data_IF_378522970472
#
_entry.id   IF_378522970472
#
_cell.length_a   1.000
_cell.length_b   1.000
_cell.length_c   1.000
_cell.angle_alpha   90.00
_cell.angle_beta   90.00
_cell.angle_gamma   90.00
#
_symmetry.space_group_name_H-M   'P 1'
#
loop_
_entity.id
_entity.type
_entity.pdbx_description
1 polymer ?
#
# COMPACT_ATOMS: atom_id res chain seq x y z
N UNK A 1 23.45 12.93 -2.91
CA UNK A 1 22.83 11.84 -4.03
C UNK A 1 22.07 12.72 -4.61
N UNK A 2 21.24 12.35 -5.48
CA UNK A 2 19.87 12.70 -6.37
C UNK A 2 18.88 11.47 -6.59
N UNK A 3 17.88 11.56 -6.55
CA UNK A 3 16.90 10.42 -6.87
C UNK A 3 15.58 11.18 -7.57
N UNK A 4 15.45 11.41 -8.83
CA UNK A 4 13.92 11.31 -9.21
C UNK A 4 13.28 10.27 -9.04
N UNK A 5 11.99 10.75 -8.60
CA UNK A 5 10.41 9.93 -8.58
C UNK A 5 9.26 10.18 -9.03
N UNK A 6 8.54 9.49 -9.82
CA UNK A 6 6.99 9.46 -10.14
C UNK A 6 6.09 9.29 -9.13
N UNK A 7 4.99 9.79 -8.64
CA UNK A 7 3.94 10.12 -8.03
C UNK A 7 2.97 8.77 -8.82
N UNK A 8 2.06 7.71 -8.35
CA UNK A 8 0.95 7.18 -8.34
C UNK A 8 -0.03 7.57 -7.27
N UNK A 9 -1.58 7.63 -7.51
CA UNK A 9 -2.36 7.95 -6.40
C UNK A 9 -2.17 6.39 -5.54
N UNK A 10 -2.06 6.75 -4.00
CA UNK A 10 -2.27 5.22 -3.08
C UNK A 10 -3.46 5.44 -2.92
N UNK A 11 -3.73 4.43 -3.42
CA UNK A 11 -5.46 3.74 -3.53
C UNK A 11 -5.62 3.21 -2.63
N UNK A 12 -6.75 3.37 -1.49
CA UNK A 12 -7.44 2.15 -0.30
C UNK A 12 -8.46 1.61 -0.69
N UNK A 13 -7.58 0.50 -1.21
CA UNK A 13 -8.76 -1.00 -1.29
C UNK A 13 -7.84 -2.05 -0.65
N UNK A 14 -7.83 -3.16 -0.96
CA UNK A 14 -6.86 -4.44 -0.56
C UNK A 14 -6.28 -4.74 -1.68
N UNK A 15 -4.91 -5.18 -1.45
CA UNK A 15 -3.77 -5.58 -2.58
C UNK A 15 -4.10 -6.65 -2.82
N UNK A 16 -4.29 -6.90 -4.50
CA UNK A 16 -4.43 -8.09 -5.19
C UNK A 16 -3.43 -8.38 -6.15
N UNK A 17 -3.25 -9.71 -6.61
CA UNK A 17 -2.37 -9.84 -7.85
C UNK A 17 -2.70 -10.96 -8.47
N UNK A 18 -2.92 -11.23 -10.42
CA UNK A 18 -2.55 -12.57 -10.69
C UNK A 18 -1.18 -12.92 -11.51
N UNK A 19 -1.08 -14.09 -10.92
CA UNK A 19 -0.38 -14.87 -11.70
C UNK A 19 -0.49 -15.50 -12.69
N UNK A 20 0.29 -15.51 -13.86
CA UNK A 20 0.49 -16.23 -15.39
C UNK A 20 1.06 -16.89 -15.59
N UNK A 21 1.45 -17.91 -15.46
CA UNK A 21 2.60 -18.90 -15.65
C UNK A 21 2.48 -18.86 -17.71
N UNK A 22 3.94 -19.42 -17.94
CA UNK A 22 4.17 -19.73 -19.36
C UNK A 22 3.50 -20.40 -19.90
N UNK A 23 2.74 -21.49 -19.47
CA UNK A 23 1.60 -22.40 -19.57
C UNK A 23 0.42 -21.95 -19.85
N UNK A 24 -0.01 -20.48 -19.13
CA UNK A 24 -1.34 -19.79 -19.16
C UNK A 24 -2.45 -20.57 -18.12
N UNK A 25 -1.91 -21.17 -16.93
CA UNK A 25 -2.15 -21.07 -15.38
C UNK A 25 -2.11 -19.72 -14.76
N UNK A 26 -3.41 -19.28 -13.70
CA UNK A 26 -3.69 -18.37 -13.71
C UNK A 26 -3.86 -18.61 -11.93
N UNK A 27 -3.44 -17.85 -11.13
CA UNK A 27 -3.80 -18.11 -9.84
C UNK A 27 -3.93 -16.20 -9.28
N UNK A 28 -4.73 -15.94 -8.63
CA UNK A 28 -5.31 -15.23 -7.67
C UNK A 28 -4.19 -15.40 -6.47
N UNK A 29 -3.85 -13.62 -6.36
CA UNK A 29 -2.95 -13.78 -4.72
C UNK A 29 -3.72 -12.86 -3.89
N UNK A 30 -3.66 -12.22 -2.62
CA UNK A 30 -3.00 -11.47 -1.75
C UNK A 30 -1.92 -10.97 -1.46
N UNK A 31 -1.99 -9.66 -0.60
CA UNK A 31 -0.61 -9.48 -0.40
C UNK A 31 0.76 -10.67 0.36
N UNK A 32 -0.01 -11.50 1.04
CA UNK A 32 0.94 -12.55 1.86
C UNK A 32 0.78 -13.88 1.18
N UNK A 33 -0.39 -14.54 0.51
CA UNK A 33 -0.38 -15.67 -0.57
C UNK A 33 -1.21 -15.20 -1.57
N UNK A 34 -1.05 -16.70 -2.34
CA UNK A 34 -2.02 -17.35 -3.27
C UNK A 34 -3.66 -17.60 -2.15
N UNK A 35 -4.48 -16.82 -3.06
CA UNK A 35 -6.37 -17.41 -2.95
C UNK A 35 -6.74 -17.63 -3.86
N UNK A 36 -8.33 -18.61 -3.45
CA UNK A 36 -8.93 -19.41 -4.54
C UNK A 36 -10.62 -18.32 -4.16
N UNK A 37 -11.53 -19.27 -4.72
CA UNK A 37 -12.68 -18.55 -4.76
C UNK A 37 -13.42 -19.22 -2.83
N UNK A 38 -12.49 -20.25 -2.20
CA UNK A 38 -13.34 -21.10 -1.27
C UNK A 38 -12.41 -20.23 0.10
N UNK A 39 -11.26 -19.78 -0.18
CA UNK A 39 -10.77 -18.74 0.49
C UNK A 39 -10.04 -16.98 -0.12
N UNK A 40 -11.15 -16.29 -0.43
CA UNK A 40 -11.07 -14.97 -0.90
C UNK A 40 -10.59 -13.71 -0.58
N UNK A 41 -10.02 -13.32 -1.21
CA UNK A 41 -9.94 -11.49 -0.51
C UNK A 41 -10.97 -10.33 -1.29
N UNK A 42 -12.06 -10.15 -0.44
CA UNK A 42 -13.05 -9.56 -0.77
C UNK A 42 -13.76 -9.63 -2.75
N UNK A 43 -13.74 -11.20 -3.21
CA UNK A 43 -14.53 -11.53 -4.16
C UNK A 43 -13.44 -11.10 -5.32
N UNK A 44 -12.46 -11.21 -5.13
CA UNK A 44 -11.28 -10.72 -6.07
C UNK A 44 -10.90 -12.16 -6.41
N UNK A 45 -10.88 -13.53 -5.43
CA UNK A 45 -10.32 -14.39 -6.31
C UNK A 45 -11.67 -14.68 -7.45
N UNK A 46 -12.87 -14.82 -7.17
CA UNK A 46 -14.16 -14.84 -7.80
C UNK A 46 -14.33 -14.87 -9.19
N UNK A 47 -14.13 -12.89 -8.99
CA UNK A 47 -13.39 -12.42 -9.99
C UNK A 47 -12.24 -12.89 -11.21
N UNK A 48 -11.85 -13.09 -10.42
CA UNK A 48 -10.40 -13.47 -11.34
C UNK A 48 -10.64 -14.82 -12.17
N UNK A 49 -11.31 -16.17 -11.18
CA UNK A 49 -12.11 -17.25 -11.69
C UNK A 49 -12.84 -17.06 -12.64
N UNK A 50 -14.08 -15.95 -12.92
CA UNK A 50 -14.88 -15.46 -13.95
C UNK A 50 -14.00 -14.94 -14.98
N UNK A 51 -12.72 -14.23 -14.97
CA UNK A 51 -12.16 -13.83 -16.16
C UNK A 51 -10.75 -14.60 -16.32
N UNK A 52 -11.09 -15.97 -15.82
CA UNK A 52 -9.80 -17.07 -15.74
C UNK A 52 -9.56 -16.78 -17.54
N UNK A 53 -10.10 -16.71 -18.85
CA UNK A 53 -9.69 -16.63 -19.86
C UNK A 53 -8.71 -16.01 -20.33
N UNK A 54 -9.42 -13.91 -20.01
CA UNK A 54 -8.43 -12.97 -20.15
C UNK A 54 -7.17 -13.14 -20.21
N UNK A 55 -6.67 -13.77 -18.61
CA UNK A 55 -5.92 -13.97 -17.56
C UNK A 55 -5.00 -14.76 -18.41
N UNK A 56 -5.31 -15.81 -18.99
CA UNK A 56 -4.67 -17.31 -19.68
C UNK A 56 -4.07 -16.76 -20.91
N UNK A 57 -5.09 -15.66 -21.67
CA UNK A 57 -4.47 -15.33 -22.96
C UNK A 57 -3.53 -14.55 -23.06
N UNK A 58 -3.40 -13.62 -22.03
CA UNK A 58 -1.68 -12.96 -21.28
C UNK A 58 -0.26 -13.86 -21.32
N UNK A 59 -0.68 -15.17 -21.19
CA UNK A 59 0.62 -16.35 -21.31
C UNK A 59 1.87 -15.33 -22.11
N UNK A 60 2.73 -15.37 -21.52
CA UNK A 60 4.18 -15.58 -22.34
C UNK A 60 4.96 -16.41 -22.06
N UNK A 61 6.78 -15.77 -22.94
CA UNK A 61 7.89 -17.33 -22.18
C UNK A 61 8.06 -16.97 -21.17
N UNK A 62 7.55 -15.76 -20.25
CA UNK A 62 8.40 -15.47 -18.85
C UNK A 62 6.94 -15.74 -18.05
N UNK A 63 7.07 -16.15 -16.59
CA UNK A 63 5.98 -15.91 -15.55
C UNK A 63 5.79 -14.63 -15.62
N UNK A 64 4.56 -14.04 -15.43
CA UNK A 64 4.40 -12.81 -15.28
C UNK A 64 2.99 -12.66 -14.02
N UNK A 65 3.56 -11.72 -13.44
CA UNK A 65 2.36 -11.33 -11.92
C UNK A 65 2.18 -9.75 -12.39
N UNK A 66 0.63 -9.85 -12.56
CA UNK A 66 0.14 -8.48 -12.44
C UNK A 66 -0.11 -7.73 -10.82
N UNK A 67 0.49 -6.91 -10.35
CA UNK A 67 -0.20 -6.16 -9.30
C UNK A 67 -0.85 -4.76 -9.06
N UNK A 68 -1.60 -5.02 -8.13
CA UNK A 68 -3.29 -4.05 -8.44
C UNK A 68 -3.51 -3.81 -7.01
N UNK A 69 -4.51 -2.56 -6.86
CA UNK A 69 -5.22 -2.51 -5.80
C UNK A 69 -6.65 -2.85 -6.08
N UNK A 70 -7.57 -3.99 -5.41
CA UNK A 70 -8.85 -4.06 -5.78
C UNK A 70 -9.64 -3.24 -4.94
N UNK A 71 -10.75 -2.59 -5.51
CA UNK A 71 -11.46 -0.99 -5.06
C UNK A 71 -12.68 -1.37 -5.34
N UNK A 72 -14.15 -0.67 -4.44
CA UNK A 72 -14.82 -0.54 -4.93
C UNK A 72 -15.96 -0.84 -3.68
N UNK A 73 -17.01 -0.10 -3.65
CA UNK A 73 -17.92 -0.72 -2.70
C UNK A 73 -17.79 -2.02 -1.66
N UNK A 74 -18.13 -1.80 -0.66
CA UNK A 74 -17.61 -2.64 0.51
C UNK A 74 -16.07 -3.47 0.77
N UNK A 75 -15.56 -3.01 0.12
CA UNK A 75 -13.75 -3.64 -0.11
C UNK A 75 -13.08 -2.40 1.35
N UNK A 76 -13.30 -1.77 1.46
CA UNK A 76 -12.58 0.20 2.14
C UNK A 76 -13.88 0.49 2.76
N UNK A 77 -13.52 1.60 3.52
CA UNK A 77 -14.13 2.44 4.11
C UNK A 77 -13.82 4.28 3.85
N UNK A 78 -14.79 5.44 3.84
CA UNK A 78 -14.26 6.73 4.00
C UNK A 78 -13.17 7.16 2.83
N UNK A 79 -13.32 6.59 1.52
CA UNK A 79 -12.95 6.90 0.76
C UNK A 79 -13.49 7.22 -0.53
N UNK A 80 -12.77 7.64 -1.33
CA UNK A 80 -13.59 8.19 -3.07
C UNK A 80 -14.06 6.82 -3.69
N UNK A 81 -13.08 6.24 -3.75
CA UNK A 81 -13.20 4.29 -4.04
C UNK A 81 -14.24 3.93 -3.50
N UNK A 82 -14.51 3.86 -2.34
CA UNK A 82 -16.06 2.94 -1.77
C UNK A 82 -17.47 3.67 -2.70
N UNK A 83 -17.38 4.43 -3.08
CA UNK A 83 -18.68 5.24 -4.01
C UNK A 83 -19.21 5.07 -5.09
N UNK A 84 -17.60 4.08 -6.24
CA UNK A 84 -17.77 3.21 -7.08
C UNK A 84 -19.06 1.77 -6.53
N UNK A 85 -19.93 1.56 -7.39
CA UNK A 85 -20.78 0.93 -6.90
C UNK A 85 -20.88 -0.17 -7.51
N UNK A 86 -19.18 -0.97 -8.36
CA UNK A 86 -18.63 -1.63 -8.64
C UNK A 86 -17.57 -2.31 -8.53
N UNK A 87 -16.83 -3.76 -8.19
CA UNK A 87 -15.44 -3.64 -7.74
C UNK A 87 -14.46 -3.53 -9.37
N UNK A 88 -13.37 -2.66 -9.25
CA UNK A 88 -12.51 -2.79 -10.09
C UNK A 88 -11.24 -3.00 -9.71
N UNK A 89 -10.19 -3.34 -11.07
CA UNK A 89 -8.52 -3.61 -10.21
C UNK A 89 -8.25 -2.35 -11.20
N UNK A 90 -7.53 -1.60 -10.11
CA UNK A 90 -6.64 -0.63 -10.80
C UNK A 90 -4.63 -1.31 -10.66
N UNK A 91 -4.45 -1.65 -11.47
CA UNK A 91 -2.82 -1.98 -12.05
C UNK A 91 -1.42 -1.15 -11.73
N UNK A 92 -1.15 -1.13 -10.65
CA UNK A 92 0.05 -0.05 -10.57
C UNK A 92 1.58 -1.11 -10.98
N UNK A 93 1.46 -2.17 -11.21
CA UNK A 93 2.94 -2.69 -12.10
C UNK A 93 2.64 -4.07 -12.08
N UNK A 94 3.74 -4.40 -13.15
CA UNK A 94 3.91 -5.51 -13.64
C UNK A 94 5.48 -6.38 -13.02
N UNK A 95 5.34 -7.98 -12.48
CA UNK A 95 6.79 -8.14 -12.77
C UNK A 95 6.55 -9.54 -13.61
N UNK A 96 7.95 -9.31 -14.02
CA UNK A 96 8.46 -10.80 -14.81
C UNK A 96 9.47 -11.67 -13.79
N UNK A 97 9.27 -13.00 -13.76
CA UNK A 97 9.96 -13.87 -13.66
C UNK A 97 9.79 -13.74 -11.69
N UNK A 98 10.80 -14.06 -11.47
CA UNK A 98 11.01 -14.47 -10.10
C UNK A 98 10.36 -16.02 -9.34
N UNK A 99 10.13 -16.82 -10.31
CA UNK A 99 10.06 -18.02 -9.89
C UNK A 99 11.20 -19.17 -10.01
N UNK A 100 11.47 -20.61 -9.78
CA UNK A 100 12.34 -21.60 -9.88
C UNK A 100 14.13 -20.18 -10.23
N UNK A 101 14.09 -19.61 -9.10
CA UNK A 101 15.37 -18.82 -9.17
C UNK A 101 15.81 -17.87 -9.85
N UNK A 102 14.80 -17.01 -10.56
CA UNK A 102 15.03 -15.97 -11.41
C UNK A 102 14.72 -14.98 -10.78
N UNK A 103 15.58 -13.70 -11.65
CA UNK A 103 15.60 -12.77 -10.69
C UNK A 103 13.82 -11.83 -11.32
N UNK A 104 13.53 -11.50 -10.12
CA UNK A 104 12.18 -10.96 -10.17
C UNK A 104 12.30 -9.38 -10.98
N UNK A 105 11.63 -9.12 -12.07
CA UNK A 105 12.01 -7.79 -12.75
C UNK A 105 10.31 -6.72 -12.37
N UNK A 106 10.71 -5.90 -11.92
CA UNK A 106 9.17 -4.84 -12.09
C UNK A 106 9.58 -3.99 -13.32
N UNK A 107 8.42 -3.75 -13.86
CA UNK A 107 7.62 -2.90 -15.16
C UNK A 107 6.59 -2.08 -14.37
N UNK A 108 6.54 -0.64 -13.75
CA UNK A 108 5.82 0.15 -13.32
C UNK A 108 5.21 1.68 -14.30
N UNK A 109 6.10 1.16 -15.06
CA UNK A 109 5.58 2.64 -16.48
C UNK A 109 4.10 1.87 -16.78
N UNK A 110 3.16 2.68 -16.59
CA UNK A 110 1.65 2.63 -17.01
C UNK A 110 1.77 2.62 -18.51
N UNK A 111 2.34 3.33 -19.49
CA UNK A 111 1.99 3.29 -20.96
C UNK A 111 2.41 1.42 -21.55
N UNK A 112 3.71 1.10 -20.88
CA UNK A 112 3.97 -0.25 -20.93
C UNK A 112 2.85 -1.30 -20.29
N UNK A 113 2.53 -1.07 -19.09
CA UNK A 113 1.33 -1.87 -18.64
C UNK A 113 0.08 -1.94 -19.70
N UNK A 114 0.03 -0.85 -20.25
CA UNK A 114 -1.30 -0.57 -20.81
C UNK A 114 -0.82 -1.29 -22.42
N UNK A 115 0.48 -1.40 -23.03
CA UNK A 115 0.40 -2.08 -24.04
C UNK A 115 0.44 -4.06 -24.06
N UNK A 116 0.73 -4.19 -22.71
CA UNK A 116 0.36 -5.89 -21.93
C UNK A 116 -0.92 -5.58 -22.24
N UNK A 117 -2.21 -4.95 -21.69
CA UNK A 117 -3.07 -5.55 -21.28
C UNK A 117 -4.31 -4.86 -22.44
N UNK A 118 -5.15 -5.99 -22.99
CA UNK A 118 -6.05 -5.78 -23.76
C UNK A 118 -7.44 -5.03 -22.33
N UNK A 119 -8.17 -4.07 -23.19
CA UNK A 119 -9.28 -3.93 -22.59
C UNK A 119 -9.84 -4.47 -21.84
N UNK A 120 -10.42 -3.72 -21.21
CA UNK A 120 -11.05 -4.58 -20.29
C UNK A 120 -11.87 -3.70 -18.98
N UNK A 121 -13.44 -3.37 -19.11
CA UNK A 121 -14.50 -2.79 -18.41
C UNK A 121 -13.98 -2.28 -16.85
N UNK A 122 -13.32 -3.76 -16.34
CA UNK A 122 -12.69 -3.72 -14.40
C UNK A 122 -11.63 -3.43 -14.49
N UNK A 123 -10.88 -3.56 -15.61
CA UNK A 123 -9.22 -3.22 -15.28
C UNK A 123 -8.66 -2.31 -15.53
N UNK A 124 -7.96 -1.23 -14.97
CA UNK A 124 -7.36 -0.17 -15.17
C UNK A 124 -6.03 0.23 -14.32
N UNK A 125 -5.42 0.96 -15.89
CA UNK A 125 -3.86 0.92 -15.33
C UNK A 125 -3.71 1.97 -14.53
N UNK A 126 -2.98 2.35 -13.57
CA UNK A 126 -3.09 3.28 -12.14
C UNK A 126 -1.90 4.04 -13.13
N UNK A 127 -2.42 5.58 -14.16
CA UNK A 127 -1.23 6.72 -14.22
C UNK A 127 -0.10 7.10 -13.75
N UNK A 128 0.61 7.87 -14.13
CA UNK A 128 1.47 8.60 -13.40
C UNK A 128 0.63 9.74 -12.37
N UNK A 129 0.93 10.67 -11.63
CA UNK A 129 0.20 11.57 -11.10
C UNK A 129 1.36 12.47 -10.97
N UNK A 130 0.88 14.14 -11.66
CA UNK A 130 1.73 14.97 -11.57
C UNK A 130 2.93 15.28 -12.27
N UNK A 131 4.23 16.29 -12.10
CA UNK A 131 5.37 16.32 -12.62
C UNK A 131 6.29 15.18 -11.33
N UNK A 132 7.68 14.83 -12.47
CA UNK A 132 8.35 13.82 -11.29
C UNK A 132 9.31 14.80 -10.30
N UNK A 133 9.09 14.21 -9.11
CA UNK A 133 9.84 15.18 -7.90
C UNK A 133 11.46 14.61 -7.60
N UNK A 134 12.54 15.62 -7.77
CA UNK A 134 13.80 15.01 -7.44
C UNK A 134 14.40 15.26 -6.28
N UNK A 135 14.74 14.58 -5.28
CA UNK A 135 15.02 14.33 -4.24
C UNK A 135 16.61 14.33 -3.90
N UNK A 136 17.33 15.44 -3.46
CA UNK A 136 18.73 15.75 -3.49
C UNK A 136 18.94 15.51 -1.79
N UNK A 137 19.47 14.25 -1.59
CA UNK A 137 20.10 14.04 -0.08
C UNK A 137 21.22 14.96 0.37
N UNK A 138 21.60 15.23 -0.75
CA UNK A 138 23.45 16.45 -0.58
C UNK A 138 22.96 17.58 -0.12
N UNK A 139 21.54 18.52 -0.24
CA UNK A 139 20.92 19.39 -0.20
C UNK A 139 19.94 19.69 0.57
N UNK A 140 19.76 19.80 1.89
CA UNK A 140 18.99 20.15 2.62
C UNK A 140 17.78 20.89 2.24
N UNK A 141 17.74 22.17 1.69
CA UNK A 141 17.42 23.14 1.47
C UNK A 141 16.04 22.90 0.01
N UNK A 142 17.02 22.32 -0.87
CA UNK A 142 16.11 21.69 -1.79
C UNK A 142 15.43 20.29 -1.26
N UNK A 143 16.23 19.65 -0.31
CA UNK A 143 15.48 18.11 -0.06
C UNK A 143 14.14 18.85 0.74
N UNK A 144 14.03 19.89 1.56
CA UNK A 144 13.18 20.72 2.27
C UNK A 144 11.89 20.81 1.01
N UNK A 145 11.76 21.71 0.13
CA UNK A 145 11.73 22.11 -0.98
C UNK A 145 10.39 21.01 -1.63
N UNK A 146 10.99 19.94 -2.20
CA UNK A 146 10.88 18.76 -2.37
C UNK A 146 9.84 17.85 -1.33
N UNK A 147 10.18 17.91 0.08
CA UNK A 147 9.22 17.34 1.09
C UNK A 147 7.93 18.05 0.88
N UNK A 148 7.94 19.51 0.94
CA UNK A 148 6.88 20.25 0.94
C UNK A 148 5.93 20.07 -0.10
N UNK A 149 6.68 20.50 -1.13
CA UNK A 149 6.06 20.04 -2.68
C UNK A 149 5.03 18.12 -2.58
N UNK A 150 5.88 17.50 -2.18
CA UNK A 150 5.11 16.30 -2.15
C UNK A 150 3.29 16.51 -0.91
N UNK A 151 4.34 17.34 0.23
CA UNK A 151 3.19 17.21 1.17
C UNK A 151 1.68 17.88 0.56
N UNK A 152 1.68 18.82 0.03
CA UNK A 152 0.96 20.16 -1.11
C UNK A 152 0.48 18.91 -1.97
N UNK A 153 0.80 17.82 -2.78
CA UNK A 153 0.50 17.02 -3.18
C UNK A 153 -0.72 16.09 -2.71
N UNK A 154 -0.55 15.80 -1.68
CA UNK A 154 -0.88 14.78 -0.59
C UNK A 154 -1.93 15.56 -0.23
N UNK A 155 -1.82 16.55 0.77
CA UNK A 155 -2.79 17.24 0.73
C UNK A 155 -4.03 17.77 -0.32
N UNK A 156 -3.87 17.71 -1.63
CA UNK A 156 -4.49 17.94 -2.84
C UNK A 156 -5.14 16.99 -2.71
N UNK A 157 -4.67 15.85 -2.80
CA UNK A 157 -5.17 14.25 -2.65
C UNK A 157 -6.42 13.87 -1.68
N UNK A 158 -5.59 14.47 -0.55
CA UNK A 158 -6.62 13.89 0.33
C UNK A 158 -7.98 15.12 0.42
N UNK A 159 -8.06 15.72 -0.07
CA UNK A 159 -9.21 16.82 -0.62
C UNK A 159 -10.10 16.19 -1.39
N UNK A 160 -9.70 15.89 -2.54
CA UNK A 160 -10.33 15.12 -3.52
C UNK A 160 -9.24 14.04 -4.34
N UNK A 161 -9.65 12.94 -4.17
CA UNK A 161 -8.66 12.18 -5.22
C UNK A 161 -8.78 12.11 -6.82
N UNK A 162 -7.99 13.12 -7.37
CA UNK A 162 -7.79 13.04 -8.56
C UNK A 162 -8.18 11.84 -9.46
N UNK A 163 -7.95 10.91 -9.60
CA UNK A 163 -7.64 9.65 -10.43
C UNK A 163 -8.87 8.99 -10.05
N UNK A 164 -10.05 8.78 -8.90
CA UNK A 164 -11.33 9.27 -9.00
C UNK A 164 -12.25 9.47 -9.49
N UNK A 165 -11.81 10.47 -9.62
CA UNK A 165 -12.85 12.28 -9.62
C UNK A 165 -12.75 11.75 -11.36
N UNK A 166 -11.60 12.07 -12.63
CA UNK A 166 -11.29 11.95 -13.61
C UNK A 166 -11.59 10.65 -14.48
N UNK A 167 -11.77 9.42 -13.56
CA UNK A 167 -12.07 8.14 -14.11
C UNK A 167 -13.91 7.81 -14.00
N UNK A 168 -14.35 8.29 -12.70
CA UNK A 168 -16.05 7.64 -12.36
C UNK A 168 -16.41 8.86 -12.36
N UNK A 169 -16.01 10.27 -12.18
CA UNK A 169 -16.79 11.42 -12.12
C UNK A 169 -17.10 11.42 -10.56
N UNK A 170 -16.34 10.90 -9.57
CA UNK A 170 -16.97 10.67 -8.22
C UNK A 170 -15.64 11.46 -7.16
N UNK A 171 -16.37 12.32 -6.72
CA UNK A 171 -15.87 13.34 -5.76
C UNK A 171 -15.51 12.24 -4.59
N UNK A 172 -14.94 12.61 -3.68
CA UNK A 172 -13.81 12.03 -2.06
C UNK A 172 -12.92 12.05 -2.18
N UNK A 173 -12.66 11.43 -0.72
CA UNK A 173 -11.41 11.46 0.03
C UNK A 173 -10.48 10.28 -0.89
N UNK A 174 -9.44 10.90 -0.85
CA UNK A 174 -7.68 9.98 -1.49
C UNK A 174 -7.29 9.88 -0.37
N UNK A 175 -6.24 8.33 -0.37
CA UNK A 175 -5.18 8.57 0.85
C UNK A 175 -3.87 8.91 0.69
N UNK A 176 -3.57 9.57 -0.44
CA UNK A 176 -2.15 9.80 -0.63
C UNK A 176 -1.67 9.76 -1.75
N UNK A 177 -0.07 9.58 -2.02
CA UNK A 177 0.77 8.82 -2.54
C UNK A 177 1.49 7.68 -2.71
N UNK A 178 1.99 6.84 -3.59
CA UNK A 178 3.54 6.38 -3.53
C UNK A 178 4.28 6.73 -4.75
N UNK A 179 5.50 6.71 -3.82
CA UNK A 179 6.77 7.44 -4.77
C UNK A 179 7.64 6.32 -5.48
N UNK A 180 7.70 6.67 -6.52
CA UNK A 180 8.57 5.43 -7.48
C UNK A 180 9.75 6.21 -8.34
N UNK A 181 10.39 5.22 -8.04
CA UNK A 181 12.12 5.74 -8.49
C UNK A 181 11.76 5.85 -9.97
N UNK A 182 12.83 7.00 -10.66
CA UNK A 182 12.42 6.99 -12.28
C UNK A 182 13.31 6.13 -12.77
N UNK A 183 12.26 5.15 -13.58
CA UNK A 183 13.00 4.06 -14.53
C UNK A 183 12.70 4.27 -16.03
N UNK A 184 13.14 3.76 -16.74
CA UNK A 184 13.04 4.08 -18.39
C UNK A 184 13.31 2.87 -18.97
N UNK A 185 13.49 1.40 -18.08
CA UNK A 185 13.10 0.10 -18.47
C UNK A 185 13.00 -0.64 -16.99
N UNK A 186 12.86 -2.27 -16.94
CA UNK A 186 12.19 -3.18 -15.90
C UNK A 186 13.78 -2.80 -15.06
N UNK A 187 13.37 -2.83 -13.72
CA UNK A 187 13.99 -2.95 -12.77
C UNK A 187 13.87 -4.60 -11.95
N UNK A 188 15.21 -4.27 -11.64
CA UNK A 188 15.29 -5.53 -10.08
C UNK A 188 14.51 -5.56 -9.09
N UNK A 189 13.12 -6.22 -8.56
CA UNK A 189 12.43 -5.87 -7.47
C UNK A 189 13.04 -5.87 -6.37
N UNK A 190 14.21 -6.09 -5.93
CA UNK A 190 14.36 -6.15 -4.68
C UNK A 190 14.59 -5.41 -4.54
N UNK A 191 15.74 -4.54 -4.95
CA UNK A 191 16.63 -3.56 -4.74
C UNK A 191 15.84 -2.29 -4.86
N UNK A 192 14.98 -2.32 -6.00
CA UNK A 192 13.77 -0.76 -6.32
C UNK A 192 13.01 -1.14 -5.40
N UNK A 193 12.34 -1.98 -4.78
CA UNK A 193 11.19 -1.63 -3.71
C UNK A 193 11.93 -0.87 -2.29
N UNK A 194 13.19 -1.16 -1.97
CA UNK A 194 13.51 -0.50 -0.88
C UNK A 194 13.58 0.91 -0.97
N UNK A 195 13.79 1.64 -2.31
CA UNK A 195 13.64 2.93 -2.90
C UNK A 195 12.03 3.56 -2.80
N UNK A 196 11.20 2.45 -2.81
CA UNK A 196 9.88 3.40 -2.43
C UNK A 196 9.26 3.82 -1.48
N UNK A 197 8.90 4.46 -1.05
CA UNK A 197 8.12 5.11 -0.29
C UNK A 197 6.52 5.96 -0.21
N UNK A 198 5.70 5.60 0.66
CA UNK A 198 4.54 6.51 0.59
C UNK A 198 4.36 7.87 1.55
N UNK A 199 3.66 7.97 1.07
CA UNK A 199 3.15 10.06 1.50
C UNK A 199 1.85 9.42 1.61
N UNK A 200 1.14 9.89 3.04
CA UNK A 200 -0.37 9.65 2.99
C UNK A 200 -0.37 10.66 3.71
N UNK A 201 -1.82 11.30 3.31
CA UNK A 201 -2.85 12.45 4.40
C UNK A 201 -3.26 12.14 5.16
N UNK A 202 -3.27 12.93 6.57
CA UNK A 202 -3.38 13.15 7.57
C UNK A 202 -4.40 11.87 8.31
N UNK A 203 -5.63 11.94 7.85
CA UNK A 203 -6.58 11.31 7.91
C UNK A 203 -6.36 9.85 7.49
N UNK A 204 -5.60 9.35 7.00
CA UNK A 204 -4.94 8.17 6.82
C UNK A 204 -3.67 7.41 7.37
N UNK A 205 -3.14 8.63 7.68
CA UNK A 205 -1.76 8.21 8.51
C UNK A 205 -1.90 7.06 9.96
N UNK A 206 -1.31 5.58 9.77
CA UNK A 206 -1.24 5.11 11.03
C UNK A 206 -0.48 5.33 11.75
N UNK A 207 0.49 6.65 12.23
CA UNK A 207 1.11 7.20 12.62
C UNK A 207 0.95 8.84 13.26
N UNK A 208 0.75 9.49 14.82
CA UNK A 208 0.50 10.85 14.60
C UNK A 208 1.54 11.78 13.94
N UNK A 209 1.57 11.72 12.87
CA UNK A 209 2.81 12.91 12.12
C UNK A 209 2.13 14.05 11.85
N UNK A 210 2.83 14.95 12.17
CA UNK A 210 2.28 16.11 12.00
C UNK A 210 2.45 16.79 9.88
N UNK A 211 2.92 15.78 9.63
CA UNK A 211 2.55 15.84 7.67
C UNK A 211 3.03 14.98 7.32
N UNK A 212 2.55 14.44 6.35
CA UNK A 212 2.84 13.37 5.18
C UNK A 212 4.19 12.71 4.71
N UNK A 213 5.49 13.82 4.46
CA UNK A 213 6.60 13.72 4.95
C UNK A 213 7.47 14.54 5.79
N UNK A 214 8.01 13.51 6.33
CA UNK A 214 8.86 14.70 7.57
C UNK A 214 10.62 14.48 7.09
N UNK A 215 11.85 15.38 7.14
CA UNK A 215 12.69 14.72 6.76
C UNK A 215 13.41 14.25 8.15
N UNK A 216 13.63 14.51 9.21
CA UNK A 216 14.27 14.02 10.62
C UNK A 216 12.77 13.40 11.53
N UNK A 217 13.33 11.68 12.09
CA UNK A 217 12.15 11.30 12.37
C UNK A 217 12.00 12.05 14.01
N UNK A 218 10.68 12.12 14.49
CA UNK A 218 10.13 12.25 15.92
C UNK A 218 11.04 12.07 17.03
N UNK A 219 11.18 12.42 17.58
CA UNK A 219 12.01 12.30 19.22
C UNK A 219 10.96 12.12 19.95
N UNK A 220 10.35 11.04 20.87
CA UNK A 220 9.20 10.54 21.72
C UNK A 220 10.25 11.27 22.68
N UNK A 221 10.01 12.59 23.74
CA UNK A 221 10.47 12.12 25.37
C UNK A 221 10.41 11.30 26.34
N UNK A 222 9.48 10.43 26.07
CA UNK A 222 9.05 9.00 26.88
C UNK A 222 8.90 7.99 25.92
N UNK A 223 8.39 6.78 26.87
CA UNK A 223 7.71 5.56 26.30
C UNK A 223 6.59 5.79 26.13
N UNK A 224 5.66 6.30 26.65
CA UNK A 224 4.53 6.73 26.70
C UNK A 224 3.95 7.64 25.14
N UNK A 225 4.59 8.69 25.09
CA UNK A 225 4.84 9.42 24.17
C UNK A 225 4.97 8.70 22.45
N UNK A 226 6.16 7.39 22.89
CA UNK A 226 6.40 7.29 21.58
C UNK A 226 5.22 5.83 21.77
N UNK A 227 4.78 5.37 22.36
CA UNK A 227 3.42 4.54 22.11
C UNK A 227 2.31 5.00 21.45
N UNK A 228 1.92 6.50 22.42
CA UNK A 228 0.86 7.37 21.46
C UNK A 228 0.68 7.79 20.29
N UNK A 229 2.19 7.64 19.88
CA UNK A 229 2.67 7.93 18.36
C UNK A 229 1.96 7.11 17.60
N UNK A 230 2.81 5.76 17.82
CA UNK A 230 2.38 4.34 17.10
C UNK A 230 1.31 3.57 16.89
N UNK A 231 0.72 3.82 18.15
CA UNK A 231 -0.92 2.82 18.38
C UNK A 231 -1.98 4.39 18.72
N UNK A 232 -2.10 4.24 17.34
CA UNK A 232 -3.04 4.66 16.75
C UNK A 232 -4.34 4.19 16.13
N UNK A 233 -5.54 4.89 16.34
CA UNK A 233 -6.74 3.83 16.18
C UNK A 233 -7.13 3.52 14.76
N UNK A 234 -6.65 3.87 13.68
CA UNK A 234 -6.37 3.90 12.09
C UNK A 234 -4.78 2.58 12.04
N UNK A 235 -3.79 2.63 12.92
CA UNK A 235 -3.19 1.14 12.70
C UNK A 235 -3.90 0.40 13.22
N UNK A 236 -4.87 -0.01 14.52
CA UNK A 236 -5.52 -0.54 15.51
C UNK A 236 -6.32 -1.91 14.43
N UNK A 237 -6.87 -0.37 13.78
CA UNK A 237 -8.50 -1.21 12.99
C UNK A 237 -7.68 -1.48 11.62
N UNK A 238 -6.68 -1.19 10.85
CA UNK A 238 -5.95 -1.83 9.99
C UNK A 238 -5.41 -3.36 10.27
N UNK A 239 -4.89 -3.54 11.61
CA UNK A 239 -3.93 -4.71 12.26
C UNK A 239 -5.57 -5.79 12.76
N UNK A 240 -6.93 -4.87 12.45
CA UNK A 240 -8.17 -6.25 12.74
C UNK A 240 -8.63 -6.55 11.54
N UNK A 241 -8.19 -5.79 10.11
CA UNK A 241 -8.30 -5.61 9.13
C UNK A 241 -7.81 -6.68 8.57
N UNK A 242 -6.11 -6.76 8.84
CA UNK A 242 -5.03 -7.67 7.74
C UNK A 242 -5.04 -9.09 8.96
N UNK A 243 -4.73 -8.76 9.94
CA UNK A 243 -4.77 -10.21 10.56
C UNK A 243 -5.80 -10.97 11.65
N UNK A 244 -7.08 -10.12 11.29
CA UNK A 244 -8.75 -10.53 11.74
C UNK A 244 -9.79 -10.64 10.57
N UNK A 245 -9.22 -10.22 9.32
CA UNK A 245 -10.13 -10.19 8.09
C UNK A 245 -11.23 -9.11 8.89
N UNK A 246 -10.96 -8.45 9.61
CA UNK A 246 -12.01 -7.43 9.76
C UNK A 246 -12.86 -7.75 11.08
N UNK A 247 -13.07 -8.89 11.84
CA UNK A 247 -13.28 -9.41 12.67
C UNK A 247 -13.36 -9.36 14.10
N UNK A 248 -14.01 -8.56 14.87
CA UNK A 248 -13.67 -9.12 16.23
C UNK A 248 -14.22 -10.46 16.98
N UNK A 249 -13.23 -11.13 17.70
CA UNK A 249 -13.02 -12.11 18.27
C UNK A 249 -12.06 -12.55 19.17
N UNK A 250 -12.38 -13.03 20.21
CA UNK A 250 -11.22 -12.78 21.24
C UNK A 250 -9.94 -14.04 20.90
N UNK A 251 -10.76 -14.91 20.49
CA UNK A 251 -9.85 -16.07 19.64
C UNK A 251 -8.66 -15.43 18.90
N UNK A 252 -8.93 -14.72 18.18
CA UNK A 252 -8.11 -13.89 17.11
C UNK A 252 -7.01 -12.64 17.49
N UNK A 253 -7.51 -12.32 18.93
CA UNK A 253 -7.10 -11.46 19.81
C UNK A 253 -5.32 -11.72 19.59
N UNK A 254 -4.48 -13.01 19.88
CA UNK A 254 -3.63 -13.28 19.64
C UNK A 254 -2.78 -13.10 18.25
N UNK A 255 -3.18 -13.27 17.34
CA UNK A 255 -3.19 -12.80 15.94
C UNK A 255 -2.68 -11.25 15.78
N UNK A 256 -4.29 -10.43 15.86
CA UNK A 256 -3.92 -9.43 16.35
C UNK A 256 -2.17 -8.75 16.90
N UNK A 257 -2.71 -8.66 18.27
CA UNK A 257 -1.37 -8.62 19.03
C UNK A 257 0.12 -8.97 17.88
N UNK A 258 0.22 -9.78 17.88
CA UNK A 258 1.10 -10.12 17.06
C UNK A 258 1.08 -9.38 15.57
N UNK A 259 0.36 -9.23 15.30
CA UNK A 259 0.64 -8.17 13.73
C UNK A 259 1.10 -6.78 13.89
N UNK A 260 0.18 -6.51 15.20
CA UNK A 260 0.38 -4.85 15.47
C UNK A 260 1.85 -4.60 15.89
N UNK A 261 2.65 -5.87 17.27
CA UNK A 261 3.64 -5.38 17.23
C UNK A 261 5.12 -5.42 16.49
N UNK A 262 4.60 -6.88 15.17
CA UNK A 262 5.28 -6.55 14.57
C UNK A 262 5.63 -5.45 13.15
N UNK A 263 4.83 -4.95 13.16
CA UNK A 263 4.40 -3.71 12.20
C UNK A 263 4.98 -2.43 12.81
N UNK A 264 4.40 -2.62 14.28
CA UNK A 264 5.08 -1.31 14.96
C UNK A 264 6.75 -1.39 14.98
N UNK A 265 7.06 -2.38 15.35
CA UNK A 265 8.58 -2.58 15.46
C UNK A 265 9.56 -2.36 13.86
N UNK A 266 8.91 -2.73 13.09
CA UNK A 266 9.38 -2.03 12.04
C UNK A 266 9.40 -0.94 11.39
N UNK A 267 8.71 -0.42 11.65
CA UNK A 267 7.80 0.97 11.23
C UNK A 267 8.71 2.17 12.36
N UNK A 268 9.05 2.16 13.67
CA UNK A 268 9.36 2.56 14.67
C UNK A 268 11.17 2.89 15.11
N UNK A 269 11.74 2.22 13.91
CA UNK A 269 13.53 2.35 13.66
C UNK A 269 13.91 3.27 13.81
N UNK A 270 13.79 4.39 13.12
CA UNK A 270 14.25 5.63 13.56
C UNK A 270 13.98 6.46 14.32
N UNK A 271 12.24 6.43 14.93
CA UNK A 271 11.80 7.16 16.37
C UNK A 271 12.35 6.46 17.28
N UNK A 272 12.61 5.04 17.37
CA UNK A 272 13.69 4.23 18.64
C UNK A 272 14.92 5.36 18.65
N UNK A 273 15.64 4.90 17.76
CA UNK A 273 17.18 5.76 17.47
C UNK A 273 16.63 7.11 17.98
N UNK A 274 16.06 7.95 17.08
CA UNK A 274 15.92 8.92 17.52
C UNK A 274 16.05 9.61 19.16
N UNK A 275 15.14 8.66 19.89
CA UNK A 275 14.45 8.98 20.74
C UNK A 275 15.43 8.00 22.31
N UNK A 276 16.28 7.47 22.09
CA UNK A 276 17.64 6.58 22.47
C UNK A 276 16.75 5.89 23.43
N UNK A 277 15.40 4.85 22.85
CA UNK A 277 14.68 4.14 23.57
C UNK A 277 14.83 2.22 22.74
N UNK A 278 14.93 1.20 23.42
CA UNK A 278 15.26 -0.02 22.44
C UNK A 278 13.45 -0.29 22.48
N UNK A 279 12.97 -1.51 21.59
CA UNK A 279 12.31 -1.63 21.58
C UNK A 279 11.61 -2.90 22.80
N UNK A 280 12.33 -3.36 23.37
CA UNK A 280 12.21 -4.11 24.63
C UNK A 280 11.43 -3.35 25.72
N UNK A 281 12.00 -2.11 25.87
CA UNK A 281 10.97 -1.20 26.59
C UNK A 281 10.03 -0.86 26.34
N UNK A 282 9.42 -0.71 24.85
CA UNK A 282 8.59 -0.26 24.47
C UNK A 282 7.46 -1.00 23.97
N UNK A 283 7.62 -2.14 23.45
CA UNK A 283 7.19 -3.74 23.43
C UNK A 283 5.62 -3.91 24.38
N UNK A 284 6.34 -4.06 25.76
CA UNK A 284 5.36 -4.57 26.41
C UNK A 284 4.09 -3.05 26.97
N UNK A 285 4.33 -1.98 26.88
CA UNK A 285 3.82 -0.96 27.19
C UNK A 285 2.35 -0.66 25.57
N UNK A 286 2.59 -0.87 24.65
CA UNK A 286 2.27 -0.87 23.87
C UNK A 286 1.51 -2.22 23.45
N UNK A 287 1.94 -3.25 23.86
CA UNK A 287 1.16 -4.83 23.47
C UNK A 287 -0.25 -4.28 24.55
N UNK A 288 -0.33 -4.05 25.58
CA UNK A 288 -0.66 -3.46 26.96
C UNK A 288 -2.09 -2.49 26.09
N UNK A 289 -1.76 -1.61 25.42
CA UNK A 289 -2.60 -0.50 24.89
C UNK A 289 -3.41 -0.97 24.06
N UNK A 290 -2.99 -1.92 22.52
CA UNK A 290 -3.60 -2.56 21.88
C UNK A 290 -4.57 -3.53 22.20
N UNK A 291 -4.26 -4.38 23.01
CA UNK A 291 -4.84 -5.31 24.21
C UNK A 291 -6.34 -4.60 24.76
N UNK A 292 -6.29 -3.53 25.66
CA UNK A 292 -7.09 -2.84 25.89
C UNK A 292 -8.19 -2.60 25.19
N UNK A 293 -7.35 -1.73 23.94
CA UNK A 293 -8.49 -1.20 22.87
C UNK A 293 -9.28 -2.45 22.28
N UNK A 294 -8.72 -3.38 22.21
CA UNK A 294 -9.49 -4.59 21.10
C UNK A 294 -10.60 -5.23 22.20
N UNK A 295 -9.71 -5.37 23.57
CA UNK A 295 -11.40 -6.03 24.46
C UNK A 295 -12.38 -4.67 24.34
N UNK A 296 -12.58 -3.52 24.42
CA UNK A 296 -13.39 -2.50 24.68
C UNK A 296 -14.07 -2.65 23.27
N UNK A 297 -13.96 -2.65 22.20
CA UNK A 297 -14.52 -2.94 20.99
C UNK A 297 -14.93 -4.68 20.82
N UNK A 298 -14.86 -5.47 21.20
CA UNK A 298 -15.23 -6.55 21.83
C UNK A 298 -16.12 -6.99 22.59
N UNK A 299 -16.45 -6.15 23.57
CA UNK A 299 -17.37 -5.91 24.56
C UNK A 299 -18.65 -4.86 24.66
#
# INVERSE_FOLDING_TARGET
MEVTYHAKIKLHGTNAGVQITSDGKVAAQKRSQIITPKSDNAGFATWVDQNIEYFAALKNHNHVTLYGEWCGSSIQKGVALTQIDRKIWAIFAMQYGGVNGEIAKLEIRPEKIREFLPEHEDIFVLPFYGDPITLNFGDVEQLKTASDTINQMVESVEEVDPWVKDTFGIEGVGEGLVMYPVANHVVERENYTELMFKAKGIKHQSVKQKQPVQINAEVASNIQELVDLFVTEARLQQAVTEACNGEYDIKKMGQFLKWISMDINKESVAELEASKLTWNEVNKPLMNKARNWYKNKYL
#
